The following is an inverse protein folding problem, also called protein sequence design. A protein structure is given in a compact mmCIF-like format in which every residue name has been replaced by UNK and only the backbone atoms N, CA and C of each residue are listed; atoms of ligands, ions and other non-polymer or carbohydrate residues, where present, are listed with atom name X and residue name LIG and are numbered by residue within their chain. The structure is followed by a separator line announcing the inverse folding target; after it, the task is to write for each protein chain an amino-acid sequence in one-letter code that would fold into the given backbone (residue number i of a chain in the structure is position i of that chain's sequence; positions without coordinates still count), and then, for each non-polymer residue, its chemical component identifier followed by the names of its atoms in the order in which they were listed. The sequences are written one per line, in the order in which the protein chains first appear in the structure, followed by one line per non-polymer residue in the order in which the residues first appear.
data_IF_712625233225
#
_entry.id   IF_712625233225
#
_cell.length_a   1.000
_cell.length_b   1.000
_cell.length_c   1.000
_cell.angle_alpha   90.00
_cell.angle_beta   90.00
_cell.angle_gamma   90.00
#
_symmetry.space_group_name_H-M   'P 1'
#
loop_
_entity.id
_entity.type
_entity.pdbx_description
1 polymer ?
#
# COMPACT_ATOMS: atom_id res chain seq x y z
N UNK A 1 -10.57 15.06 -57.14
CA UNK A 1 -11.27 16.09 -55.45
C UNK A 1 -10.74 16.05 -54.63
N UNK A 2 -10.42 17.03 -53.50
CA UNK A 2 -9.91 17.74 -52.80
C UNK A 2 -9.98 17.25 -51.61
N UNK A 3 -9.61 16.44 -50.46
CA UNK A 3 -10.48 15.86 -49.63
C UNK A 3 -10.74 17.29 -48.51
N UNK A 4 -11.79 17.18 -48.14
CA UNK A 4 -12.19 18.54 -47.11
C UNK A 4 -12.62 17.60 -45.33
N UNK A 5 -11.38 16.82 -44.66
CA UNK A 5 -12.30 16.31 -43.48
C UNK A 5 -12.29 17.55 -42.66
N UNK A 6 -13.34 18.17 -41.62
CA UNK A 6 -13.69 19.39 -40.33
C UNK A 6 -12.35 18.94 -39.93
N UNK A 7 -11.49 19.83 -39.93
CA UNK A 7 -10.54 20.55 -38.94
C UNK A 7 -11.40 20.12 -37.49
N UNK A 8 -10.65 19.37 -36.60
CA UNK A 8 -11.36 19.28 -35.09
C UNK A 8 -10.29 19.97 -34.65
N UNK A 9 -11.01 21.47 -34.03
CA UNK A 9 -10.76 22.41 -33.83
C UNK A 9 -9.72 21.71 -32.18
N UNK A 10 -8.22 22.02 -32.03
CA UNK A 10 -7.28 21.73 -31.69
C UNK A 10 -7.07 22.43 -29.72
N UNK A 11 -8.59 22.68 -29.36
CA UNK A 11 -9.19 23.17 -28.21
C UNK A 11 -8.97 22.48 -26.65
N UNK A 12 -8.93 21.52 -27.45
CA UNK A 12 -9.07 20.34 -25.78
C UNK A 12 -7.66 21.12 -24.44
N UNK A 13 -8.18 21.30 -23.65
CA UNK A 13 -7.11 21.66 -22.71
C UNK A 13 -6.53 20.76 -22.33
N UNK A 14 -4.90 20.80 -22.81
CA UNK A 14 -4.17 19.74 -22.50
C UNK A 14 -3.70 20.37 -21.29
N UNK A 15 -3.89 18.56 -20.54
CA UNK A 15 -4.10 18.76 -19.31
C UNK A 15 -2.31 18.57 -18.85
N UNK A 16 -1.57 19.97 -18.90
CA UNK A 16 -0.17 20.16 -18.69
C UNK A 16 0.00 20.03 -16.66
N UNK A 17 0.15 19.19 -16.31
CA UNK A 17 0.69 18.78 -14.98
C UNK A 17 1.68 20.22 -14.85
N UNK A 18 1.21 20.89 -13.80
CA UNK A 18 2.33 22.56 -13.70
C UNK A 18 3.11 21.74 -12.15
N UNK A 19 2.59 20.26 -11.96
CA UNK A 19 3.20 19.45 -10.76
C UNK A 19 5.00 19.62 -10.78
N UNK A 20 5.58 20.64 -9.71
CA UNK A 20 6.91 20.81 -9.42
C UNK A 20 7.45 18.75 -9.50
N UNK A 21 8.08 18.20 -9.60
CA UNK A 21 8.40 17.23 -9.42
C UNK A 21 10.14 17.56 -8.41
N UNK A 22 9.46 18.39 -7.20
CA UNK A 22 10.40 18.60 -6.13
C UNK A 22 10.19 17.54 -5.16
N UNK A 23 10.18 16.22 -5.76
CA UNK A 23 10.24 14.83 -4.76
C UNK A 23 11.38 14.54 -4.23
N UNK A 24 11.90 15.36 -3.68
CA UNK A 24 13.23 14.44 -2.55
C UNK A 24 12.30 13.89 -1.59
N UNK A 25 12.62 12.66 -1.23
CA UNK A 25 12.46 11.92 -0.34
C UNK A 25 12.09 12.83 0.91
N UNK A 26 10.85 12.76 1.62
CA UNK A 26 10.77 13.35 2.75
C UNK A 26 11.45 13.57 3.52
N UNK A 27 12.21 14.91 3.82
CA UNK A 27 13.18 14.48 4.78
C UNK A 27 12.28 14.78 6.20
N UNK A 28 12.65 13.04 6.49
CA UNK A 28 12.76 12.86 7.87
C UNK A 28 11.73 13.13 8.31
N UNK A 29 10.35 12.81 8.63
CA UNK A 29 9.34 13.28 9.87
C UNK A 29 9.83 14.21 11.21
N UNK A 30 9.55 15.49 11.00
CA UNK A 30 9.56 16.35 11.78
C UNK A 30 10.19 16.06 13.35
N UNK A 31 11.62 16.07 13.49
CA UNK A 31 11.96 15.63 15.17
C UNK A 31 10.99 16.17 16.24
N UNK A 32 10.10 15.01 17.06
CA UNK A 32 9.71 15.58 18.20
C UNK A 32 9.38 17.02 18.24
N UNK A 33 7.76 16.19 18.10
CA UNK A 33 7.19 17.84 19.01
C UNK A 33 6.71 17.69 20.17
N UNK A 34 7.07 19.01 20.75
CA UNK A 34 7.37 19.47 22.14
C UNK A 34 6.76 18.35 23.51
N UNK A 35 5.50 17.62 23.15
CA UNK A 35 4.54 16.70 23.61
C UNK A 35 4.62 15.27 23.26
N UNK A 36 5.67 14.88 22.38
CA UNK A 36 5.60 13.68 22.55
C UNK A 36 6.30 13.22 23.44
N UNK A 37 5.95 12.74 24.41
CA UNK A 37 6.58 12.00 25.50
C UNK A 37 7.17 10.82 24.68
N UNK A 38 8.37 10.31 25.48
CA UNK A 38 9.02 8.97 24.94
C UNK A 38 7.62 7.93 24.74
N UNK A 39 7.50 7.65 23.66
CA UNK A 39 6.86 6.47 23.60
C UNK A 39 7.93 5.46 23.94
N UNK A 40 7.29 4.42 25.34
CA UNK A 40 8.74 3.70 25.68
C UNK A 40 8.62 2.54 24.48
N UNK A 41 9.83 2.14 24.22
CA UNK A 41 9.80 1.42 22.63
C UNK A 41 10.03 -0.27 23.79
N UNK A 42 8.83 -0.87 23.47
CA UNK A 42 8.99 -1.90 24.37
C UNK A 42 9.87 -2.97 23.36
N UNK A 43 10.88 -2.93 24.24
CA UNK A 43 12.32 -3.78 23.41
C UNK A 43 11.61 -4.24 21.61
N UNK A 44 11.55 -3.36 20.66
CA UNK A 44 11.72 -4.05 19.52
C UNK A 44 12.70 -4.13 18.93
N UNK A 45 12.75 -6.02 19.00
CA UNK A 45 13.26 -6.43 18.53
C UNK A 45 13.31 -6.04 16.64
N UNK A 46 14.34 -5.20 16.15
CA UNK A 46 14.62 -4.37 15.02
C UNK A 46 15.23 -5.62 14.53
N UNK A 47 14.72 -6.89 14.25
CA UNK A 47 15.00 -7.85 13.41
C UNK A 47 14.53 -7.13 11.72
N UNK A 48 15.51 -7.04 11.17
CA UNK A 48 15.24 -6.56 9.30
C UNK A 48 13.36 -7.15 9.08
N UNK A 49 12.49 -6.50 8.73
CA UNK A 49 11.15 -7.08 8.50
C UNK A 49 11.16 -8.26 7.30
N UNK A 50 10.88 -9.34 7.55
CA UNK A 50 10.94 -10.35 6.52
C UNK A 50 10.77 -10.24 5.32
N UNK A 51 10.79 -9.52 4.38
CA UNK A 51 10.59 -9.03 3.58
C UNK A 51 11.80 -7.89 2.97
N UNK A 52 12.82 -7.82 3.84
CA UNK A 52 14.42 -7.53 3.33
C UNK A 52 14.93 -8.40 3.62
N UNK A 53 14.62 -9.54 3.59
CA UNK A 53 15.21 -11.24 3.40
C UNK A 53 15.62 -11.36 2.22
N UNK A 54 16.41 -11.66 1.20
CA UNK A 54 16.65 -11.72 -0.05
C UNK A 54 15.73 -12.97 -0.10
N UNK A 55 15.52 -13.11 -1.77
CA UNK A 55 14.22 -14.03 -2.22
C UNK A 55 14.58 -15.16 -2.24
N UNK A 56 13.93 -16.08 -1.20
CA UNK A 56 14.37 -17.40 -1.18
C UNK A 56 14.19 -18.52 -1.92
N UNK A 57 14.24 -19.69 -2.05
CA UNK A 57 14.15 -20.52 -3.50
C UNK A 57 12.88 -20.97 -3.44
N UNK A 58 11.75 -20.60 -2.13
CA UNK A 58 10.61 -21.14 -2.26
C UNK A 58 9.74 -20.11 -3.27
N UNK A 59 10.61 -18.43 -3.37
CA UNK A 59 9.73 -17.65 -3.71
C UNK A 59 10.15 -17.48 -5.64
N UNK A 60 11.34 -17.99 -5.48
CA UNK A 60 11.75 -18.06 -7.27
C UNK A 60 11.01 -19.36 -7.59
N UNK A 61 11.00 -20.39 -7.28
CA UNK A 61 9.81 -21.52 -7.29
C UNK A 61 8.22 -20.56 -7.80
N UNK A 62 7.93 -20.02 -6.64
CA UNK A 62 6.65 -19.30 -7.43
C UNK A 62 6.78 -18.71 -8.12
N UNK A 63 7.78 -17.60 -8.55
CA UNK A 63 7.64 -16.64 -9.49
C UNK A 63 7.63 -17.24 -11.14
N UNK A 64 8.61 -18.58 -11.13
CA UNK A 64 8.20 -19.64 -12.19
C UNK A 64 7.22 -20.25 -12.61
N UNK A 65 6.43 -20.41 -11.11
CA UNK A 65 4.70 -21.32 -11.44
C UNK A 65 4.19 -20.12 -11.88
N UNK A 66 4.23 -19.21 -11.78
CA UNK A 66 3.08 -17.84 -12.24
C UNK A 66 3.49 -18.01 -13.29
N UNK A 67 4.92 -17.55 -13.89
CA UNK A 67 5.31 -17.12 -15.11
C UNK A 67 5.04 -18.18 -16.60
N UNK A 68 4.92 -19.41 -15.97
CA UNK A 68 4.38 -20.58 -16.70
C UNK A 68 2.99 -20.75 -17.21
N UNK A 69 1.77 -19.61 -16.21
CA UNK A 69 0.52 -19.50 -16.60
C UNK A 69 -0.03 -19.00 -17.66
N UNK A 70 -0.81 -19.66 -18.62
CA UNK A 70 -1.06 -19.13 -19.76
C UNK A 70 -1.52 -17.68 -19.47
N UNK A 71 -2.66 -16.64 -20.29
CA UNK A 71 -3.04 -15.35 -19.63
C UNK A 71 -4.76 -15.53 -19.19
N UNK A 72 -5.01 -16.68 -19.42
CA UNK A 72 -6.73 -17.35 -18.97
C UNK A 72 -6.16 -17.75 -17.64
N UNK A 73 -4.71 -18.31 -16.84
CA UNK A 73 -4.22 -18.82 -16.10
C UNK A 73 -4.32 -17.56 -15.17
N UNK A 74 -3.36 -16.54 -15.45
CA UNK A 74 -3.43 -15.24 -14.55
C UNK A 74 -4.48 -14.21 -13.97
N UNK A 75 -5.13 -14.09 -15.36
CA UNK A 75 -6.37 -13.48 -15.12
C UNK A 75 -7.12 -14.19 -13.63
N UNK A 76 -7.24 -15.87 -13.56
CA UNK A 76 -7.93 -16.49 -13.08
C UNK A 76 -6.84 -15.85 -11.19
N UNK A 77 -5.84 -16.53 -11.62
CA UNK A 77 -4.79 -15.82 -10.32
C UNK A 77 -4.97 -14.22 -9.99
N UNK A 78 -5.55 -13.37 -10.75
CA UNK A 78 -5.24 -12.12 -10.47
C UNK A 78 -6.69 -12.18 -9.61
N UNK A 79 -7.82 -12.55 -9.89
CA UNK A 79 -9.12 -12.73 -9.57
C UNK A 79 -9.17 -13.41 -8.28
N UNK A 80 -8.32 -14.29 -7.82
CA UNK A 80 -8.36 -15.61 -6.44
C UNK A 80 -7.90 -13.95 -5.37
N UNK A 81 -6.80 -13.84 -5.92
CA UNK A 81 -6.17 -12.60 -5.33
C UNK A 81 -6.79 -11.90 -4.64
N UNK A 82 -7.53 -11.03 -5.87
CA UNK A 82 -8.72 -10.28 -5.23
C UNK A 82 -10.08 -10.31 -3.98
N UNK A 83 -10.62 -12.12 -4.44
CA UNK A 83 -11.33 -12.21 -3.68
C UNK A 83 -10.51 -12.68 -2.12
N UNK A 84 -9.43 -12.96 -2.38
CA UNK A 84 -8.52 -13.65 -0.73
C UNK A 84 -8.72 -12.13 0.19
N UNK A 85 -7.97 -10.88 -0.80
CA UNK A 85 -7.87 -9.73 -0.39
C UNK A 85 -9.04 -8.99 0.77
N UNK A 86 -9.96 -9.06 -0.49
CA UNK A 86 -11.34 -8.76 0.14
C UNK A 86 -11.93 -9.41 1.24
N UNK A 87 -11.31 -10.57 1.43
CA UNK A 87 -12.27 -11.39 2.78
C UNK A 87 -10.73 -11.21 3.82
N UNK A 88 -9.95 -10.77 3.30
CA UNK A 88 -8.97 -10.59 4.66
C UNK A 88 -9.45 -9.24 5.34
N UNK A 89 -10.25 -8.13 4.19
CA UNK A 89 -10.24 -6.64 5.21
C UNK A 89 -11.78 -6.65 5.70
N UNK A 90 -12.37 -7.84 5.07
CA UNK A 90 -13.52 -8.14 5.77
C UNK A 90 -13.21 -8.79 7.62
N UNK A 91 -12.03 -9.73 7.70
CA UNK A 91 -11.93 -10.51 8.46
C UNK A 91 -11.22 -9.46 9.48
N UNK A 92 -10.50 -8.67 8.98
CA UNK A 92 -9.51 -7.12 9.93
C UNK A 92 -10.53 -6.25 10.72
N UNK A 93 -11.59 -5.70 9.47
CA UNK A 93 -12.49 -4.72 9.93
C UNK A 93 -13.70 -5.35 11.66
N UNK A 94 -13.57 -6.49 10.77
CA UNK A 94 -14.28 -7.55 12.12
C UNK A 94 -13.31 -7.27 13.67
N UNK A 95 -12.45 -7.64 13.78
CA UNK A 95 -11.44 -7.62 14.81
C UNK A 95 -10.91 -6.39 14.58
N UNK A 96 -10.78 -5.76 14.38
CA UNK A 96 -10.83 -4.02 14.65
C UNK A 96 -12.17 -3.35 15.91
N UNK A 97 -13.02 -3.80 15.21
CA UNK A 97 -14.48 -3.30 15.37
C UNK A 97 -14.45 -4.11 17.19
N UNK A 98 -14.18 -5.56 17.04
CA UNK A 98 -14.02 -6.63 18.38
C UNK A 98 -12.68 -5.28 19.15
N UNK A 99 -11.98 -5.46 19.16
CA UNK A 99 -10.93 -4.65 19.83
C UNK A 99 -10.89 -3.36 19.96
N UNK A 100 -12.29 -2.38 19.77
CA UNK A 100 -12.65 -1.15 19.72
C UNK A 100 -13.58 -1.14 20.98
N UNK A 101 -14.73 -2.56 21.12
CA UNK A 101 -15.45 -2.80 21.84
C UNK A 101 -14.65 -3.34 23.54
N UNK A 102 -13.57 -3.70 23.00
CA UNK A 102 -12.77 -4.80 24.33
C UNK A 102 -11.67 -3.42 25.11
N UNK A 103 -11.82 -2.48 24.59
CA UNK A 103 -11.02 -0.91 24.88
C UNK A 103 -9.70 -1.23 24.47
N UNK A 104 -9.28 -2.19 24.14
CA UNK A 104 -7.91 -2.40 24.26
C UNK A 104 -6.84 -1.32 23.45
N UNK A 105 -7.13 -0.40 22.91
CA UNK A 105 -6.75 0.62 22.07
C UNK A 105 -6.91 1.98 23.14
N UNK A 106 -7.32 1.53 24.59
CA UNK A 106 -7.32 2.78 25.27
C UNK A 106 -6.25 2.71 26.34
N UNK A 107 -5.06 3.63 26.14
CA UNK A 107 -4.10 3.49 27.08
C UNK A 107 -4.66 3.83 28.34
N UNK A 108 -4.45 3.47 29.70
CA UNK A 108 -4.72 3.37 30.90
C UNK A 108 -4.08 4.76 31.61
N UNK A 109 -4.46 6.01 31.16
CA UNK A 109 -3.41 6.74 31.56
C UNK A 109 -4.59 7.23 32.99
N UNK A 110 -3.79 6.60 33.89
CA UNK A 110 -4.47 7.16 35.10
C UNK A 110 -3.21 8.66 35.40
N UNK A 111 -4.32 9.48 35.23
CA UNK A 111 -3.83 11.09 36.07
C UNK A 111 -3.25 10.87 37.11
N UNK A 112 -2.31 11.59 37.44
CA UNK A 112 -1.60 11.76 38.81
C UNK A 112 -2.67 13.09 39.25
#
# INVERSE_FOLDING_TARGET
GVLFLPELDDDEPKLMSLEKLDRGSPEIWPAKAPSMHEFNTPNLNFSPPAWTKGLTQDDINSMYQLGALSSNGIIAEVKKLYDQAYQLGVQEAKEMTRGKYLNIFTSNRKKP
#
